data_IF_252573685436
#
_entry.id   IF_252573685436
#
_cell.length_a   1.000
_cell.length_b   1.000
_cell.length_c   1.000
_cell.angle_alpha   90.00
_cell.angle_beta   90.00
_cell.angle_gamma   90.00
#
_symmetry.space_group_name_H-M   'P 1'
#
loop_
_entity.id
_entity.type
_entity.pdbx_description
1 polymer ?
#
# COMPACT_ATOMS: atom_id res chain seq x y z
N UNK A 1 -1.30 -3.90 -14.97
CA UNK A 1 -1.00 -4.64 -14.34
C UNK A 1 -2.52 -5.48 -13.23
N UNK A 2 -2.65 -4.29 -12.88
CA UNK A 2 -3.60 -4.15 -11.66
C UNK A 2 -5.59 -4.79 -12.90
N UNK A 3 -5.72 -4.39 -14.01
CA UNK A 3 -6.48 -4.38 -14.45
C UNK A 3 -6.80 -6.64 -14.72
N UNK A 4 -5.35 -7.11 -15.24
CA UNK A 4 -5.25 -8.32 -15.25
C UNK A 4 -5.55 -9.10 -13.86
N UNK A 5 -4.77 -8.33 -12.82
CA UNK A 5 -5.47 -9.01 -11.61
C UNK A 5 -6.81 -9.11 -11.12
N UNK A 6 -7.64 -7.89 -11.87
CA UNK A 6 -8.66 -8.17 -11.25
C UNK A 6 -9.66 -8.97 -11.97
N UNK A 7 -9.29 -8.76 -13.11
CA UNK A 7 -9.86 -10.05 -14.29
C UNK A 7 -9.74 -11.88 -14.13
N UNK A 8 -8.48 -11.63 -13.33
CA UNK A 8 -8.47 -12.85 -13.13
C UNK A 8 -8.77 -13.67 -11.65
N UNK A 9 -9.12 -12.90 -10.74
CA UNK A 9 -9.92 -13.16 -9.87
C UNK A 9 -11.44 -14.18 -9.93
N UNK A 10 -11.22 -15.36 -9.59
CA UNK A 10 -12.16 -16.30 -9.15
C UNK A 10 -12.59 -16.47 -8.22
N UNK A 11 -13.81 -16.17 -7.50
CA UNK A 11 -14.74 -16.68 -6.53
C UNK A 11 -13.59 -16.34 -4.99
N UNK A 12 -14.69 -14.79 -4.51
CA UNK A 12 -14.20 -14.66 -2.60
C UNK A 12 -15.15 -13.43 -2.53
N UNK A 13 -15.30 -13.11 -1.44
CA UNK A 13 -15.92 -12.08 -0.56
C UNK A 13 -16.15 -10.84 -1.02
N UNK A 14 -15.03 -10.06 -1.87
CA UNK A 14 -14.97 -9.06 -2.25
C UNK A 14 -15.32 -8.74 -3.46
N UNK A 15 -16.50 -8.00 -3.97
CA UNK A 15 -17.05 -7.61 -4.98
C UNK A 15 -16.60 -6.86 -6.29
N UNK A 16 -15.09 -6.67 -6.19
CA UNK A 16 -13.87 -6.06 -6.83
C UNK A 16 -14.10 -6.54 -8.28
N UNK A 17 -14.92 -6.25 -9.58
CA UNK A 17 -14.92 -6.13 -10.49
C UNK A 17 -14.55 -4.95 -11.37
N UNK A 18 -13.96 -5.35 -12.46
CA UNK A 18 -13.08 -4.46 -13.69
C UNK A 18 -14.58 -3.53 -13.73
N UNK A 19 -15.89 -3.02 -13.89
CA UNK A 19 -16.17 -2.11 -13.80
C UNK A 19 -16.16 -1.14 -12.32
N UNK A 20 -16.28 -1.98 -11.02
CA UNK A 20 -15.69 -1.10 -9.77
C UNK A 20 -14.78 -0.25 -10.13
N UNK A 21 -13.50 -1.06 -10.46
CA UNK A 21 -12.15 -0.36 -10.65
C UNK A 21 -12.19 0.25 -11.47
N UNK A 22 -12.79 0.68 -12.01
CA UNK A 22 -12.48 1.96 -13.70
C UNK A 22 -13.47 3.22 -12.49
N UNK A 23 -14.55 2.97 -12.15
CA UNK A 23 -15.24 3.90 -11.32
C UNK A 23 -14.25 4.79 -9.92
N UNK A 24 -13.51 3.30 -9.52
CA UNK A 24 -12.47 3.98 -8.55
C UNK A 24 -11.24 4.73 -9.13
N UNK A 25 -11.02 4.39 -10.40
CA UNK A 25 -9.66 5.13 -10.73
C UNK A 25 -9.84 6.88 -11.50
N UNK A 26 -11.21 6.56 -12.10
CA UNK A 26 -12.20 8.20 -12.41
C UNK A 26 -12.26 9.00 -11.09
N UNK A 27 -12.16 8.38 -10.25
CA UNK A 27 -12.67 9.16 -8.64
C UNK A 27 -10.85 9.65 -8.49
N UNK A 28 -10.65 11.27 -8.40
CA UNK A 28 -9.89 12.27 -7.89
C UNK A 28 -10.21 11.91 -6.23
N UNK A 29 -8.93 11.11 -6.33
CA UNK A 29 -8.42 11.17 -4.83
C UNK A 29 -8.41 12.36 -4.12
N UNK A 30 -8.85 12.81 -2.56
CA UNK A 30 -8.12 14.38 -2.69
C UNK A 30 -6.59 13.77 -1.99
N UNK A 31 -6.23 15.20 -2.22
CA UNK A 31 -4.73 14.80 -1.54
C UNK A 31 -4.42 14.31 0.13
N UNK A 32 -4.04 13.06 0.05
CA UNK A 32 -4.26 13.01 1.81
C UNK A 32 -2.43 12.64 1.88
N UNK A 33 -2.32 12.63 2.90
CA UNK A 33 -1.02 12.59 4.06
C UNK A 33 -0.23 11.05 3.96
N UNK A 34 -1.21 10.43 3.55
CA UNK A 34 -0.56 8.94 3.31
C UNK A 34 0.90 8.75 2.11
N UNK A 35 1.52 7.89 2.69
CA UNK A 35 2.72 7.54 1.43
C UNK A 35 2.09 6.64 0.87
N UNK A 36 1.68 7.14 -1.06
CA UNK A 36 1.74 6.18 -2.12
C UNK A 36 2.44 5.50 -2.50
N UNK A 37 2.09 4.24 -2.03
CA UNK A 37 2.78 2.96 -2.87
C UNK A 37 2.49 2.72 -4.02
N UNK A 38 3.39 2.21 -5.02
CA UNK A 38 3.20 1.55 -6.26
C UNK A 38 2.74 0.26 -6.82
N UNK A 39 1.47 -0.35 -6.50
CA UNK A 39 0.75 -1.51 -6.58
C UNK A 39 1.41 -2.50 -7.85
N UNK A 40 1.75 -2.00 -8.97
CA UNK A 40 2.61 -2.18 -9.82
C UNK A 40 3.98 -3.08 -9.83
N UNK A 41 4.37 -2.76 -8.61
CA UNK A 41 5.98 -3.28 -8.35
C UNK A 41 5.88 -4.82 -7.81
N UNK A 42 6.40 -5.73 -7.82
CA UNK A 42 6.69 -7.07 -6.82
C UNK A 42 6.22 -7.10 -5.91
N UNK A 43 5.36 -8.14 -5.44
CA UNK A 43 4.93 -8.38 -4.28
C UNK A 43 6.24 -8.19 -2.55
N UNK A 44 7.25 -8.31 -2.90
CA UNK A 44 8.50 -8.68 -2.16
C UNK A 44 8.93 -7.07 -2.22
N UNK A 45 8.83 -5.82 -3.00
CA UNK A 45 9.57 -5.29 -2.75
C UNK A 45 9.05 -4.13 -2.50
N UNK A 46 7.46 -4.75 -2.40
CA UNK A 46 6.14 -3.65 -1.64
C UNK A 46 6.18 -3.96 -0.41
N UNK A 47 6.48 -5.81 -0.13
CA UNK A 47 6.76 -5.75 1.17
C UNK A 47 7.82 -4.95 2.02
N UNK A 48 8.84 -4.88 1.68
CA UNK A 48 9.96 -4.91 1.75
C UNK A 48 9.61 -3.03 1.99
N UNK A 49 9.28 -2.19 1.61
CA UNK A 49 8.58 -0.94 1.14
C UNK A 49 7.93 -1.16 2.69
N UNK A 50 7.01 -1.27 2.91
CA UNK A 50 6.18 -1.57 3.77
C UNK A 50 6.69 -1.67 5.60
N UNK A 51 7.76 -2.42 5.41
CA UNK A 51 7.88 -3.39 6.54
C UNK A 51 9.08 -2.04 6.85
N UNK A 52 9.30 -1.17 5.79
CA UNK A 52 10.63 0.02 6.53
C UNK A 52 10.23 0.81 7.02
N UNK A 53 9.02 1.08 6.68
CA UNK A 53 8.02 2.87 7.23
C UNK A 53 7.43 2.07 8.25
N UNK A 54 7.08 1.08 8.59
CA UNK A 54 6.55 0.66 9.67
C UNK A 54 7.55 0.39 10.91
N UNK A 55 8.94 0.06 10.21
CA UNK A 55 10.04 -0.04 11.69
C UNK A 55 10.48 1.84 11.93
N UNK A 56 10.75 2.68 10.76
CA UNK A 56 10.87 3.73 10.45
C UNK A 56 10.16 4.52 11.69
N UNK A 57 8.93 4.40 11.65
CA UNK A 57 7.54 4.58 12.44
C UNK A 57 7.71 4.02 14.11
N UNK A 58 7.84 2.87 14.32
CA UNK A 58 8.13 2.32 15.41
C UNK A 58 9.84 3.05 16.10
N UNK A 59 10.79 3.29 15.17
CA UNK A 59 12.35 4.01 15.87
C UNK A 59 11.48 5.20 16.18
N UNK A 60 11.03 6.04 14.90
CA UNK A 60 10.36 7.41 15.38
C UNK A 60 9.79 7.42 16.50
N UNK A 61 8.58 6.65 17.15
CA UNK A 61 8.25 6.37 18.85
C UNK A 61 9.30 5.84 19.70
N UNK A 62 9.84 5.25 19.48
CA UNK A 62 10.57 4.80 20.97
C UNK A 62 12.51 5.10 20.37
N UNK A 63 12.76 6.55 19.83
CA UNK A 63 14.22 6.86 20.28
C UNK A 63 15.16 5.90 20.94
N UNK A 64 16.47 4.99 20.93
CA UNK A 64 17.21 4.82 21.90
C UNK A 64 17.80 5.81 23.21
N UNK A 65 17.59 5.46 23.75
CA UNK A 65 18.29 6.30 25.18
C UNK A 65 19.70 6.92 24.69
N UNK A 66 20.08 7.62 24.09
CA UNK A 66 21.63 8.81 24.17
C UNK A 66 22.12 8.08 25.44
N UNK A 67 22.92 6.97 25.35
CA UNK A 67 24.11 6.85 26.55
C UNK A 67 24.89 8.29 26.34
N UNK A 68 24.57 9.40 27.54
CA UNK A 68 25.47 10.03 27.71
C UNK A 68 26.52 9.56 28.45
N UNK A 69 27.78 9.89 27.75
CA UNK A 69 29.10 9.73 28.56
C UNK A 69 29.92 11.12 28.89
#
# INVERSE_FOLDING_TARGET
>A
VLWQRVSERSGGPSDATVDILSRQLQRKATPSNWRKVDADRKLADIAAELAKVSDAVAFAQNPPLKTAS
#
